data_IF_884443751163
#
_entry.id   IF_884443751163
#
_cell.length_a   1.000
_cell.length_b   1.000
_cell.length_c   1.000
_cell.angle_alpha   90.00
_cell.angle_beta   90.00
_cell.angle_gamma   90.00
#
_symmetry.space_group_name_H-M   'P 1'
#
loop_
_entity.id
_entity.type
_entity.pdbx_description
1 polymer ?
#
# COMPACT_ATOMS: atom_id res chain seq x y z
N UNK A 1 -31.36 5.63 -2.20
CA UNK A 1 -32.32 5.10 -2.59
C UNK A 1 -33.65 6.00 -2.99
N UNK A 2 -33.85 7.15 -2.12
CA UNK A 2 -35.22 8.36 -2.22
C UNK A 2 -35.00 9.08 -3.47
N UNK A 3 -33.78 9.54 -4.03
CA UNK A 3 -33.58 10.46 -4.92
C UNK A 3 -33.33 9.59 -6.47
N UNK A 4 -33.27 8.40 -6.79
CA UNK A 4 -33.47 7.72 -7.51
C UNK A 4 -34.70 6.71 -7.56
N UNK A 5 -35.90 6.64 -6.72
CA UNK A 5 -37.08 6.98 -6.99
C UNK A 5 -37.96 7.86 -7.27
N UNK A 6 -37.65 9.12 -7.09
CA UNK A 6 -38.25 9.82 -7.24
C UNK A 6 -37.91 10.78 -8.59
N UNK A 7 -37.03 10.51 -9.41
CA UNK A 7 -36.40 10.50 -10.69
C UNK A 7 -36.94 9.08 -11.46
N UNK A 8 -37.09 7.87 -11.18
CA UNK A 8 -37.71 6.84 -11.83
C UNK A 8 -36.73 6.33 -12.52
N UNK A 9 -35.28 6.17 -11.56
CA UNK A 9 -33.84 5.73 -12.26
C UNK A 9 -33.88 4.36 -11.92
N UNK A 10 -33.80 3.50 -12.78
CA UNK A 10 -33.63 2.04 -12.83
C UNK A 10 -32.62 1.29 -11.83
N UNK A 11 -31.31 2.30 -11.76
CA UNK A 11 -30.67 2.25 -11.12
C UNK A 11 -29.46 3.04 -10.22
N UNK A 12 -28.77 3.17 -9.22
CA UNK A 12 -27.97 4.21 -8.41
C UNK A 12 -26.93 4.42 -9.47
N UNK A 13 -26.80 5.74 -9.85
CA UNK A 13 -25.60 6.21 -11.15
C UNK A 13 -24.33 5.69 -10.50
N UNK A 14 -23.52 5.42 -10.96
CA UNK A 14 -21.72 5.14 -10.14
C UNK A 14 -21.26 6.45 -10.39
N UNK A 15 -20.81 7.09 -9.26
CA UNK A 15 -19.99 8.10 -8.97
C UNK A 15 -19.26 8.52 -10.03
N UNK A 16 -18.36 7.30 -10.84
CA UNK A 16 -17.71 7.89 -12.22
C UNK A 16 -18.51 8.55 -13.50
N UNK A 17 -19.49 8.30 -13.37
CA UNK A 17 -21.13 8.17 -14.38
C UNK A 17 -20.94 9.73 -13.72
N UNK A 18 -21.47 9.88 -12.89
CA UNK A 18 -21.64 11.08 -12.33
C UNK A 18 -20.66 12.41 -12.99
N UNK A 19 -19.62 11.80 -11.98
CA UNK A 19 -18.59 12.92 -12.39
C UNK A 19 -18.52 13.29 -13.70
N UNK A 20 -18.50 12.38 -14.94
CA UNK A 20 -18.66 12.87 -16.67
C UNK A 20 -19.42 13.17 -16.95
N UNK A 21 -20.83 13.19 -16.48
CA UNK A 21 -21.93 14.08 -16.64
C UNK A 21 -21.69 15.81 -16.51
N UNK A 22 -20.51 15.99 -15.85
CA UNK A 22 -20.73 17.31 -14.57
C UNK A 22 -20.33 18.10 -16.27
N UNK A 23 -20.95 19.47 -16.06
CA UNK A 23 -20.31 20.74 -16.88
C UNK A 23 -19.54 21.10 -15.95
N UNK A 24 -18.22 21.81 -17.58
CA UNK A 24 -17.13 22.78 -16.87
C UNK A 24 -17.25 23.47 -15.91
N UNK A 25 -18.43 24.08 -15.68
CA UNK A 25 -18.37 25.37 -15.31
C UNK A 25 -18.68 24.80 -13.35
N UNK A 26 -18.99 23.90 -13.45
CA UNK A 26 -19.74 22.86 -11.82
C UNK A 26 -18.74 22.08 -11.16
N UNK A 27 -17.59 21.57 -12.63
CA UNK A 27 -16.39 20.80 -12.28
C UNK A 27 -16.00 21.38 -10.44
N UNK A 28 -15.53 22.65 -10.89
CA UNK A 28 -14.49 22.75 -9.52
C UNK A 28 -14.86 22.89 -8.65
N UNK A 29 -16.72 22.86 -8.10
CA UNK A 29 -17.42 23.00 -6.59
C UNK A 29 -17.55 21.77 -6.20
N UNK A 30 -18.21 21.01 -7.63
CA UNK A 30 -18.33 19.82 -7.30
C UNK A 30 -17.47 18.27 -7.07
N UNK A 31 -16.62 18.36 -7.74
CA UNK A 31 -15.37 17.49 -7.86
C UNK A 31 -15.19 17.17 -6.72
N UNK A 32 -14.56 18.11 -5.82
CA UNK A 32 -13.74 17.58 -4.26
C UNK A 32 -14.84 16.82 -3.64
N UNK A 33 -15.99 17.09 -3.76
CA UNK A 33 -16.98 16.86 -2.97
C UNK A 33 -17.91 15.35 -3.59
N UNK A 34 -17.64 14.81 -4.97
CA UNK A 34 -17.87 13.77 -5.45
C UNK A 34 -16.60 12.63 -5.56
N UNK A 35 -15.53 13.15 -5.34
CA UNK A 35 -14.56 12.33 -5.56
C UNK A 35 -14.13 11.35 -4.08
N UNK A 36 -14.12 10.16 -3.96
CA UNK A 36 -13.85 9.54 -3.21
C UNK A 36 -12.76 9.31 -2.37
N UNK A 37 -12.33 9.74 -1.03
CA UNK A 37 -11.56 9.31 -0.57
C UNK A 37 -10.49 8.34 -0.49
N UNK A 38 -9.52 8.84 -1.21
CA UNK A 38 -8.26 7.57 -1.46
C UNK A 38 -8.23 6.93 0.08
N UNK A 39 -8.53 5.43 0.15
CA UNK A 39 -8.46 4.82 1.28
C UNK A 39 -7.30 3.93 1.22
N UNK A 40 -6.51 3.68 2.09
CA UNK A 40 -5.15 2.83 1.45
C UNK A 40 -5.38 1.22 1.45
N UNK A 41 -7.03 0.47 2.24
CA UNK A 41 -7.18 -0.79 2.27
C UNK A 41 -8.59 -0.92 2.18
N UNK A 42 -8.96 -1.44 1.44
CA UNK A 42 -10.28 -1.90 0.47
C UNK A 42 -11.18 -3.07 1.56
N UNK A 43 -10.44 -3.54 2.35
CA UNK A 43 -10.55 -4.58 3.78
C UNK A 43 -10.54 -3.67 4.99
N UNK A 44 -11.02 -4.19 6.14
CA UNK A 44 -11.23 -4.10 7.25
C UNK A 44 -9.47 -4.43 7.82
N UNK A 45 -8.76 -4.98 7.02
CA UNK A 45 -7.42 -5.87 7.57
C UNK A 45 -6.41 -5.04 7.18
N UNK A 46 -5.36 -4.38 7.91
CA UNK A 46 -4.10 -3.66 7.61
C UNK A 46 -3.05 -4.30 7.68
N UNK A 47 -2.39 -5.24 6.33
CA UNK A 47 -1.26 -5.83 7.14
C UNK A 47 -0.04 -5.35 7.25
N UNK A 48 0.73 -4.85 8.31
CA UNK A 48 1.52 -4.47 8.55
C UNK A 48 2.99 -5.77 8.41
N UNK A 49 4.31 -5.15 7.96
CA UNK A 49 4.90 -5.99 7.32
C UNK A 49 6.10 -4.95 8.15
N UNK A 50 7.04 -5.46 9.13
CA UNK A 50 8.02 -5.22 10.20
C UNK A 50 9.35 -5.85 10.25
N UNK A 51 10.81 -4.95 10.24
CA UNK A 51 11.67 -5.92 9.76
C UNK A 51 12.69 -5.89 11.82
N UNK A 52 12.83 -6.97 12.18
CA UNK A 52 13.78 -6.90 13.29
C UNK A 52 15.27 -6.00 12.96
N UNK A 53 16.19 -6.09 14.30
CA UNK A 53 17.50 -5.31 13.64
C UNK A 53 18.10 -6.80 13.14
N UNK A 54 18.57 -6.31 11.95
CA UNK A 54 19.65 -6.98 11.10
C UNK A 54 20.79 -7.71 12.56
N UNK A 55 20.69 -9.24 12.24
CA UNK A 55 21.83 -10.14 13.21
C UNK A 55 22.40 -11.13 12.29
N UNK A 56 23.29 -11.82 12.95
CA UNK A 56 24.04 -12.71 12.40
C UNK A 56 23.35 -14.02 12.78
N UNK A 57 22.94 -15.07 11.89
CA UNK A 57 22.43 -16.33 12.15
C UNK A 57 23.12 -16.79 13.25
N UNK A 58 22.44 -17.77 14.53
CA UNK A 58 22.95 -18.54 15.22
C UNK A 58 23.94 -19.73 15.05
N UNK A 59 24.17 -20.47 13.58
CA UNK A 59 24.59 -21.42 12.81
C UNK A 59 26.27 -21.12 12.86
N UNK A 60 26.50 -19.76 12.59
CA UNK A 60 27.40 -18.95 12.34
C UNK A 60 28.83 -19.74 13.70
N UNK A 61 28.03 -19.28 14.47
CA UNK A 61 29.09 -19.40 15.47
C UNK A 61 29.74 -21.15 15.94
N UNK A 62 28.92 -22.29 15.06
CA UNK A 62 29.22 -23.35 14.79
C UNK A 62 29.89 -23.64 13.43
N UNK A 63 29.37 -23.61 12.16
CA UNK A 63 29.87 -23.51 10.93
C UNK A 63 30.77 -22.82 10.41
N UNK A 64 30.64 -21.69 11.32
CA UNK A 64 31.72 -20.37 10.76
C UNK A 64 31.39 -19.69 9.78
N UNK A 65 30.13 -20.37 8.58
CA UNK A 65 29.88 -19.63 7.52
C UNK A 65 28.18 -19.04 7.28
N UNK A 66 28.04 -18.74 6.35
CA UNK A 66 26.35 -18.27 5.76
C UNK A 66 26.17 -19.35 5.09
N UNK A 67 24.72 -19.70 4.54
CA UNK A 67 23.92 -20.16 3.91
C UNK A 67 24.33 -20.09 2.40
N UNK A 68 24.55 -20.84 1.63
CA UNK A 68 25.00 -20.44 -0.11
C UNK A 68 24.36 -20.01 -0.74
N UNK A 69 23.09 -19.85 -0.43
CA UNK A 69 21.71 -19.41 -0.95
C UNK A 69 21.74 -18.17 0.03
N UNK A 70 22.13 -17.58 0.67
CA UNK A 70 21.45 -16.26 1.36
C UNK A 70 22.20 -14.96 0.74
N UNK A 71 21.20 -13.92 0.49
CA UNK A 71 21.46 -13.35 -0.38
C UNK A 71 22.03 -12.17 -0.29
N UNK A 72 21.92 -11.83 1.24
CA UNK A 72 21.77 -10.43 2.05
C UNK A 72 22.35 -11.01 3.42
N UNK A 73 22.64 -10.31 4.76
CA UNK A 73 22.98 -10.45 5.59
C UNK A 73 23.76 -8.98 6.62
N UNK A 74 24.05 -9.17 7.80
CA UNK A 74 25.44 -8.13 8.03
C UNK A 74 26.42 -7.98 7.75
N UNK A 75 26.86 -9.06 6.94
CA UNK A 75 28.25 -9.52 6.76
C UNK A 75 28.13 -9.36 4.87
N UNK A 76 27.04 -9.18 4.46
CA UNK A 76 27.21 -9.05 2.89
C UNK A 76 26.94 -7.40 2.50
N UNK A 77 27.10 -7.33 1.55
CA UNK A 77 26.89 -5.74 0.89
C UNK A 77 25.28 -5.02 1.13
N UNK A 78 24.91 -5.85 1.39
CA UNK A 78 23.22 -5.54 1.59
C UNK A 78 22.86 -6.36 3.48
N UNK A 79 22.69 -5.62 4.29
CA UNK A 79 22.86 -5.30 5.39
C UNK A 79 21.22 -6.32 6.11
N UNK A 80 20.22 -6.01 4.78
CA UNK A 80 18.71 -6.70 4.73
C UNK A 80 18.24 -7.47 2.97
N UNK A 81 18.05 -8.40 3.28
CA UNK A 81 18.02 -9.60 2.05
C UNK A 81 18.77 -8.95 1.05
N UNK A 82 17.87 -7.77 0.04
CA UNK A 82 18.72 -7.10 -1.23
C UNK A 82 18.51 -5.52 -0.79
N UNK A 83 17.71 -4.86 0.38
CA UNK A 83 17.79 -4.08 0.30
C UNK A 83 16.72 -2.90 -0.43
N UNK A 84 16.72 -3.07 -1.56
CA UNK A 84 15.57 -2.41 -2.58
C UNK A 84 14.26 -3.05 -2.73
N UNK A 85 13.93 -3.76 -1.40
CA UNK A 85 12.21 -4.39 -1.22
C UNK A 85 11.66 -3.18 -0.69
N UNK A 86 10.33 -3.19 -0.68
CA UNK A 86 9.37 -2.10 0.05
C UNK A 86 9.30 -1.83 0.96
N UNK A 87 9.12 -2.83 1.47
CA UNK A 87 9.74 -3.29 3.18
C UNK A 87 10.93 -2.83 3.74
N UNK A 88 11.74 -3.30 2.97
CA UNK A 88 13.16 -3.04 3.35
C UNK A 88 13.50 -1.63 3.29
N UNK A 89 13.27 -0.82 2.09
CA UNK A 89 12.96 0.28 1.99
C UNK A 89 12.82 1.23 3.05
N UNK A 90 11.28 1.07 3.76
CA UNK A 90 11.07 1.39 4.65
C UNK A 90 11.58 1.11 6.03
N UNK A 91 12.05 -0.16 6.23
CA UNK A 91 12.57 -0.60 7.67
C UNK A 91 13.88 0.84 7.75
N UNK A 92 14.50 0.67 6.58
CA UNK A 92 15.74 1.11 6.85
C UNK A 92 15.99 2.66 6.98
N UNK A 93 14.93 3.47 6.49
CA UNK A 93 13.79 4.71 6.37
C UNK A 93 13.45 5.14 8.00
N UNK A 94 13.16 4.09 8.87
CA UNK A 94 12.90 4.05 10.02
C UNK A 94 13.62 3.69 11.11
N UNK A 95 14.97 3.33 10.82
CA UNK A 95 16.40 3.57 11.46
C UNK A 95 16.37 5.08 11.70
#
# INVERSE_FOLDING_TARGET
MAMCRKYGLARVPKLVGMIAALPELDCKVLLPKLKAKPHRTASRITVVAVMSKPHRCPHIATIRNICVYCPGGPDSDFEHSTGYKSTSMRAIRAR
#
